data_IF_330595974478
#
_entry.id   IF_330595974478
#
_cell.length_a   1.000
_cell.length_b   1.000
_cell.length_c   1.000
_cell.angle_alpha   90.00
_cell.angle_beta   90.00
_cell.angle_gamma   90.00
#
_symmetry.space_group_name_H-M   'P 1'
#
loop_
_entity.id
_entity.type
_entity.pdbx_description
1 polymer ?
#
# COMPACT_ATOMS: atom_id res chain seq x y z
N UNK A 1 -27.44 56.83 41.13
CA UNK A 1 -27.65 55.28 41.52
C UNK A 1 -27.16 54.83 40.11
N UNK A 2 -25.50 54.72 40.04
CA UNK A 2 -24.93 53.91 38.93
C UNK A 2 -24.98 52.40 38.62
N UNK A 3 -25.94 51.70 37.93
CA UNK A 3 -25.15 50.23 38.06
C UNK A 3 -24.33 49.97 36.85
N UNK A 4 -23.37 48.99 37.34
CA UNK A 4 -22.63 48.68 36.65
C UNK A 4 -23.01 47.41 35.88
N UNK A 5 -22.94 46.96 34.65
CA UNK A 5 -23.30 46.04 34.29
C UNK A 5 -22.46 45.01 34.02
N UNK A 6 -21.91 43.94 34.81
CA UNK A 6 -21.00 43.24 34.54
C UNK A 6 -21.39 42.19 33.16
N UNK A 7 -20.25 41.96 32.17
CA UNK A 7 -20.58 41.40 31.17
C UNK A 7 -19.69 40.03 31.16
N UNK A 8 -20.45 38.55 31.32
CA UNK A 8 -20.17 37.11 31.17
C UNK A 8 -19.98 37.29 30.03
N UNK A 9 -18.70 36.91 29.44
CA UNK A 9 -18.11 36.05 28.47
C UNK A 9 -18.26 34.43 28.66
N UNK A 10 -18.79 33.96 27.52
CA UNK A 10 -18.79 32.35 27.63
C UNK A 10 -17.20 32.30 26.75
N UNK A 11 -16.56 31.34 27.55
CA UNK A 11 -14.94 30.84 27.39
C UNK A 11 -15.82 29.05 26.08
N UNK A 12 -15.67 29.71 24.53
CA UNK A 12 -15.83 28.49 23.76
C UNK A 12 -14.52 27.60 23.88
N UNK A 13 -14.45 26.42 24.62
CA UNK A 13 -14.26 25.19 24.26
C UNK A 13 -13.97 24.75 23.20
N UNK A 14 -12.54 25.00 22.25
CA UNK A 14 -12.56 25.21 20.73
C UNK A 14 -12.00 23.28 20.85
N UNK A 15 -12.93 22.44 20.37
CA UNK A 15 -12.67 21.15 20.31
C UNK A 15 -11.90 20.97 18.72
N UNK A 16 -10.69 20.65 18.63
CA UNK A 16 -10.21 20.86 17.55
C UNK A 16 -10.17 19.44 16.92
N UNK A 17 -10.86 19.20 15.77
CA UNK A 17 -11.19 18.19 14.73
C UNK A 17 -9.89 17.09 15.35
N UNK A 18 -9.94 15.61 15.93
CA UNK A 18 -9.05 14.59 15.56
C UNK A 18 -9.17 14.41 14.57
N UNK A 19 -7.83 14.20 13.89
CA UNK A 19 -6.89 14.01 12.31
C UNK A 19 -8.02 12.83 12.99
N UNK A 20 -8.35 12.28 11.69
CA UNK A 20 -8.82 10.40 11.52
C UNK A 20 -7.66 9.91 11.16
N UNK A 21 -6.98 9.12 12.32
CA UNK A 21 -6.23 8.10 11.50
C UNK A 21 -6.18 7.54 10.49
N UNK A 22 -5.01 7.61 9.55
CA UNK A 22 -5.38 6.61 8.37
C UNK A 22 -5.36 5.43 8.57
N UNK A 23 -4.59 4.69 9.35
CA UNK A 23 -4.15 3.02 9.88
C UNK A 23 -4.01 3.60 11.57
N UNK A 24 -4.15 2.15 11.60
CA UNK A 24 -4.09 1.31 13.05
C UNK A 24 -2.46 1.69 13.62
N UNK A 25 -2.10 1.89 14.97
CA UNK A 25 -0.56 2.02 14.86
C UNK A 25 0.38 0.71 15.30
N UNK A 26 1.37 0.89 15.11
CA UNK A 26 2.35 -0.60 14.76
C UNK A 26 1.43 -1.86 14.16
N UNK A 27 0.73 -1.25 13.28
CA UNK A 27 0.49 -2.31 11.55
C UNK A 27 1.64 -2.36 10.41
N UNK A 28 1.47 -2.73 9.93
CA UNK A 28 2.63 -2.50 8.58
C UNK A 28 1.82 -3.06 7.16
N UNK A 29 2.36 -2.55 6.61
CA UNK A 29 2.07 -2.89 4.87
C UNK A 29 3.09 -3.09 4.27
N UNK A 30 3.06 -3.63 3.07
CA UNK A 30 4.40 -4.18 2.00
C UNK A 30 3.82 -2.63 1.32
N UNK A 31 4.85 -2.10 0.73
CA UNK A 31 4.94 -0.82 -0.19
C UNK A 31 5.87 -0.89 -1.31
N UNK A 32 5.60 -0.61 -2.60
CA UNK A 32 6.76 -0.13 -3.47
C UNK A 32 6.60 1.26 -4.47
N UNK A 33 7.75 1.45 -3.24
CA UNK A 33 8.17 3.28 -4.16
C UNK A 33 8.64 2.90 -5.29
N UNK A 34 8.35 3.43 -6.41
CA UNK A 34 9.05 3.92 -7.58
C UNK A 34 10.76 4.11 -7.57
N UNK A 35 10.80 4.79 -6.37
CA UNK A 35 12.26 5.19 -6.53
C UNK A 35 12.70 4.34 -5.90
N UNK A 36 12.95 3.48 -4.40
CA UNK A 36 13.06 3.03 -3.39
C UNK A 36 12.96 1.46 -3.71
N UNK A 37 11.91 0.56 -4.80
CA UNK A 37 11.39 -0.59 -5.01
C UNK A 37 10.30 -0.81 -3.89
N UNK A 38 10.80 -2.16 -3.67
CA UNK A 38 10.14 -2.57 -2.53
C UNK A 38 10.55 -2.27 -1.35
N UNK A 39 9.22 -2.29 -0.36
CA UNK A 39 9.62 -2.17 1.51
C UNK A 39 8.50 -2.05 1.72
N UNK A 40 8.10 -1.79 3.32
CA UNK A 40 7.54 -1.84 3.83
C UNK A 40 7.37 -0.37 4.68
N UNK A 41 6.22 -0.34 5.10
CA UNK A 41 5.40 1.00 5.56
C UNK A 41 4.42 0.55 7.15
N UNK A 42 5.21 1.26 8.35
CA UNK A 42 5.09 1.06 9.88
C UNK A 42 4.18 2.84 10.07
N UNK A 43 2.49 1.76 10.63
CA UNK A 43 1.44 3.07 11.06
C UNK A 43 2.40 3.65 12.13
N UNK A 44 2.44 4.90 11.85
CA UNK A 44 3.21 5.68 13.75
C UNK A 44 2.04 5.95 15.01
N UNK A 45 2.46 6.27 15.59
CA UNK A 45 1.19 6.85 16.90
C UNK A 45 0.67 7.65 16.51
N UNK A 46 0.70 8.64 15.14
CA UNK A 46 -0.01 9.45 14.80
C UNK A 46 -1.22 9.00 13.81
N UNK A 47 -1.08 7.97 13.66
CA UNK A 47 -1.94 7.47 12.58
C UNK A 47 -1.54 7.66 11.47
N UNK A 48 0.04 7.48 11.08
CA UNK A 48 0.65 7.90 9.22
C UNK A 48 0.73 6.95 9.13
N UNK A 49 1.14 6.21 8.12
CA UNK A 49 1.85 5.51 6.93
C UNK A 49 3.18 6.13 6.78
N UNK A 50 4.32 5.53 7.34
CA UNK A 50 6.05 5.83 7.00
C UNK A 50 6.54 4.58 6.58
N UNK A 51 7.67 5.03 5.72
CA UNK A 51 8.47 4.01 5.49
C UNK A 51 9.22 3.29 7.21
N UNK A 52 9.40 2.59 6.91
CA UNK A 52 9.91 1.34 7.85
C UNK A 52 10.98 0.84 7.45
N UNK A 53 11.51 0.50 5.68
CA UNK A 53 12.49 0.09 5.48
C UNK A 53 12.52 -0.35 3.96
N UNK A 54 13.20 -0.79 3.35
CA UNK A 54 13.66 -0.84 1.89
C UNK A 54 14.01 -2.39 2.20
N UNK A 55 13.56 -3.21 1.07
CA UNK A 55 14.06 -4.76 -0.17
C UNK A 55 15.25 -4.58 -0.31
N UNK A 56 16.40 -5.54 -0.59
CA UNK A 56 17.23 -5.64 -1.76
C UNK A 56 16.29 -5.34 -2.99
N UNK A 57 17.21 -4.58 -4.20
CA UNK A 57 17.15 -4.76 -5.54
C UNK A 57 16.42 -6.00 -6.14
N UNK A 58 16.92 -7.16 -5.37
CA UNK A 58 16.31 -8.73 -5.83
C UNK A 58 15.48 -9.21 -5.16
N UNK A 59 14.94 -8.52 -3.96
CA UNK A 59 13.61 -8.69 -3.12
C UNK A 59 12.26 -8.15 -3.44
N UNK A 60 11.17 -8.91 -2.84
CA UNK A 60 10.01 -8.01 -2.54
C UNK A 60 9.61 -8.53 -1.32
N UNK A 61 8.41 -7.35 -1.23
CA UNK A 61 7.91 -7.41 0.26
C UNK A 61 6.54 -8.25 0.27
N UNK A 62 6.20 -9.26 1.06
CA UNK A 62 5.23 -9.99 1.61
C UNK A 62 4.74 -9.95 3.01
N UNK A 63 3.36 -9.79 3.13
CA UNK A 63 2.94 -10.00 4.45
C UNK A 63 2.92 -11.38 4.78
N UNK A 64 3.92 -11.47 5.82
CA UNK A 64 3.32 -13.01 6.80
C UNK A 64 1.84 -13.00 7.62
N UNK A 65 0.83 -13.68 7.31
CA UNK A 65 -0.76 -13.73 7.83
C UNK A 65 -0.47 -13.98 9.34
N UNK A 66 0.80 -15.09 9.48
CA UNK A 66 0.50 -15.52 10.66
C UNK A 66 0.91 -14.66 11.96
N UNK A 67 1.77 -13.62 11.48
CA UNK A 67 2.16 -12.59 12.34
C UNK A 67 2.05 -11.19 12.00
N UNK A 68 1.27 -11.30 10.94
CA UNK A 68 1.12 -9.53 10.47
C UNK A 68 2.41 -8.66 10.26
N UNK A 69 3.74 -9.41 9.89
CA UNK A 69 4.90 -8.67 9.47
C UNK A 69 5.31 -8.88 7.92
N UNK A 70 5.65 -8.04 8.13
CA UNK A 70 6.47 -7.67 6.61
C UNK A 70 7.96 -8.59 6.66
N UNK A 71 7.80 -8.80 5.33
CA UNK A 71 9.30 -9.68 5.04
C UNK A 71 10.21 -9.61 3.70
N UNK A 72 11.12 -9.29 3.49
CA UNK A 72 12.24 -9.11 2.06
C UNK A 72 12.24 -10.57 1.52
N UNK A 73 11.98 -11.20 0.62
CA UNK A 73 11.85 -12.43 0.04
C UNK A 73 12.52 -12.06 -0.96
N UNK A 74 13.14 -13.29 -1.78
CA UNK A 74 14.03 -12.85 -2.79
C UNK A 74 13.37 -13.07 -4.00
N UNK A 75 13.16 -12.96 -4.77
CA UNK A 75 12.49 -13.51 -6.37
C UNK A 75 12.98 -15.10 -6.41
N UNK A 76 11.66 -15.97 -6.94
CA UNK A 76 11.96 -16.85 -7.52
C UNK A 76 12.44 -17.44 -8.56
N UNK A 77 13.92 -17.69 -8.47
CA UNK A 77 14.47 -17.99 -9.60
C UNK A 77 14.10 -18.53 -10.77
N UNK A 78 13.07 -19.53 -10.74
CA UNK A 78 12.60 -19.74 -11.82
C UNK A 78 10.99 -19.32 -11.82
N UNK A 79 10.57 -18.84 -13.05
CA UNK A 79 9.37 -17.80 -13.87
C UNK A 79 8.17 -18.76 -13.42
N UNK A 80 8.09 -20.24 -12.98
CA UNK A 80 7.23 -21.06 -12.91
C UNK A 80 6.42 -21.09 -11.79
N UNK A 81 7.29 -20.93 -10.87
CA UNK A 81 6.75 -21.43 -9.65
C UNK A 81 6.52 -20.20 -8.97
N UNK A 82 5.86 -19.33 -8.34
CA UNK A 82 5.33 -18.36 -7.25
C UNK A 82 4.80 -18.47 -6.17
N UNK A 83 5.33 -17.38 -5.51
CA UNK A 83 4.70 -17.40 -4.14
C UNK A 83 3.46 -16.92 -3.89
N UNK A 84 2.66 -17.78 -3.02
CA UNK A 84 1.10 -16.97 -2.65
C UNK A 84 1.57 -15.50 -2.87
N UNK A 85 0.34 -14.66 -3.25
CA UNK A 85 -0.11 -13.07 -3.00
C UNK A 85 0.96 -12.32 -4.25
N UNK A 86 1.84 -13.15 -4.85
CA UNK A 86 2.70 -12.13 -5.90
C UNK A 86 1.77 -11.80 -7.25
N UNK A 87 1.84 -10.77 -7.25
CA UNK A 87 1.56 -9.93 -9.00
C UNK A 87 2.16 -10.01 -9.70
N UNK A 88 2.05 -10.26 -11.29
CA UNK A 88 2.81 -9.76 -11.78
C UNK A 88 1.66 -9.09 -13.18
N UNK A 89 2.37 -7.86 -13.91
CA UNK A 89 2.50 -7.75 -15.35
C UNK A 89 3.10 -8.57 -15.88
N UNK A 90 2.15 -8.62 -17.28
CA UNK A 90 2.60 -10.23 -18.64
C UNK A 90 2.37 -9.39 -19.85
N UNK A 91 2.76 -9.18 -20.56
CA UNK A 91 2.44 -8.81 -21.94
C UNK A 91 2.59 -9.88 -23.07
N UNK A 92 1.85 -10.51 -23.91
CA UNK A 92 1.66 -11.39 -24.79
C UNK A 92 1.09 -10.42 -26.11
N UNK A 93 1.02 -11.37 -27.40
CA UNK A 93 0.44 -10.97 -28.82
C UNK A 93 -0.79 -10.43 -28.56
N UNK A 94 -1.87 -10.56 -27.66
CA UNK A 94 -3.12 -9.77 -27.48
C UNK A 94 -3.04 -9.25 -26.37
N UNK A 95 -1.55 -8.32 -26.15
CA UNK A 95 -1.81 -7.16 -25.35
C UNK A 95 -1.22 -7.39 -23.97
N UNK A 96 -1.15 -6.62 -22.40
CA UNK A 96 -1.36 -6.54 -21.02
C UNK A 96 -2.32 -7.18 -20.56
N UNK A 97 -1.74 -8.04 -19.47
CA UNK A 97 -2.22 -8.57 -18.42
C UNK A 97 -1.89 -8.80 -17.46
N UNK A 98 -2.72 -9.49 -16.16
CA UNK A 98 -2.28 -9.51 -14.25
C UNK A 98 -2.34 -10.79 -14.22
N UNK A 99 -1.13 -11.20 -13.96
CA UNK A 99 -1.35 -12.61 -13.12
C UNK A 99 -1.18 -12.34 -11.30
N UNK A 100 -2.20 -13.40 -11.13
CA UNK A 100 -1.81 -13.43 -9.30
C UNK A 100 -1.29 -15.37 -8.85
N UNK A 101 -0.57 -15.41 -8.69
CA UNK A 101 -0.05 -16.06 -7.85
C UNK A 101 -1.24 -16.73 -6.65
N UNK A 102 -1.87 -17.93 -7.20
CA UNK A 102 -2.49 -18.71 -6.79
C UNK A 102 -2.22 -20.32 -6.46
N UNK A 103 -2.22 -21.17 -5.09
CA UNK A 103 -1.45 -22.10 -5.08
C UNK A 103 -0.04 -22.57 -5.52
N UNK A 104 0.74 -21.53 -5.84
CA UNK A 104 2.15 -21.60 -6.30
C UNK A 104 2.16 -21.44 -7.70
N UNK A 105 1.25 -21.06 -8.41
CA UNK A 105 0.67 -21.08 -9.51
C UNK A 105 0.72 -19.78 -10.43
N UNK A 106 0.78 -19.07 -11.49
CA UNK A 106 0.46 -17.99 -12.20
C UNK A 106 -0.74 -18.22 -12.94
N UNK A 107 -1.82 -17.76 -12.28
CA UNK A 107 -3.25 -17.41 -12.64
C UNK A 107 -3.61 -16.30 -13.04
N UNK A 108 -3.74 -16.05 -14.81
CA UNK A 108 -4.66 -14.74 -15.20
C UNK A 108 -5.50 -14.43 -14.59
N UNK A 109 -5.81 -13.34 -13.89
CA UNK A 109 -7.13 -12.42 -13.21
C UNK A 109 -7.38 -11.61 -14.39
N UNK A 110 -6.93 -10.96 -14.22
CA UNK A 110 -7.44 -9.60 -15.30
C UNK A 110 -6.68 -8.99 -16.49
N UNK A 111 -6.91 -9.55 -18.34
CA UNK A 111 -6.62 -8.31 -19.15
C UNK A 111 -6.97 -6.95 -19.11
N UNK A 112 -6.08 -6.63 -19.60
CA UNK A 112 -6.10 -5.35 -20.05
C UNK A 112 -7.35 -5.08 -21.38
N UNK A 113 -7.92 -3.59 -21.24
CA UNK A 113 -8.69 -3.25 -22.52
C UNK A 113 -7.49 -2.95 -23.50
N UNK A 114 -7.91 -2.96 -24.86
CA UNK A 114 -6.68 -2.77 -26.01
C UNK A 114 -6.36 -1.23 -25.56
N UNK A 115 -5.25 -1.04 -25.39
CA UNK A 115 -4.37 -0.18 -25.76
C UNK A 115 -4.32 0.66 -24.49
N UNK A 116 -4.41 -0.20 -22.92
CA UNK A 116 -4.33 0.04 -21.87
C UNK A 116 -2.78 -1.08 -21.36
N UNK A 117 -1.94 -0.78 -20.62
CA UNK A 117 -0.67 -1.29 -20.14
C UNK A 117 -1.03 -1.79 -18.80
N UNK A 118 -0.47 -2.66 -18.12
CA UNK A 118 -0.01 -3.16 -16.44
C UNK A 118 0.54 -2.23 -16.34
N UNK A 119 0.35 -1.87 -15.07
CA UNK A 119 1.45 -0.94 -14.46
C UNK A 119 1.39 -0.99 -12.51
N UNK A 120 2.52 -1.06 -11.85
CA UNK A 120 1.88 -1.06 -10.70
C UNK A 120 1.54 0.30 -10.26
N UNK A 121 0.81 0.24 -9.28
CA UNK A 121 0.68 1.35 -8.32
C UNK A 121 1.41 1.65 -8.08
N UNK A 122 1.78 3.28 -8.06
CA UNK A 122 2.17 4.25 -6.96
C UNK A 122 2.28 4.20 -5.20
N UNK A 123 1.17 3.93 -5.28
CA UNK A 123 0.33 4.33 -4.25
C UNK A 123 0.32 2.77 -2.94
N UNK A 124 0.14 1.57 -3.57
CA UNK A 124 -0.61 0.77 -3.16
C UNK A 124 0.26 -0.61 -4.19
N UNK A 125 0.91 -0.52 -4.78
CA UNK A 125 2.17 -1.51 -5.08
C UNK A 125 1.87 -2.99 -5.36
N UNK A 126 0.33 -2.41 -6.23
CA UNK A 126 -0.62 -3.67 -6.76
C UNK A 126 -0.53 -3.41 -8.43
N UNK A 127 -0.67 -3.92 -9.49
CA UNK A 127 -0.45 -3.89 -10.31
C UNK A 127 -1.62 -3.40 -11.12
N UNK A 128 -2.40 -2.48 -12.66
CA UNK A 128 -3.46 -2.32 -12.80
C UNK A 128 -3.50 -1.95 -14.23
N UNK A 129 -4.41 -2.03 -14.73
CA UNK A 129 -4.20 -1.53 -16.40
C UNK A 129 -4.76 -0.04 -15.97
N UNK A 130 -3.68 0.78 -16.54
CA UNK A 130 -3.73 2.34 -17.04
C UNK A 130 -3.73 2.10 -18.37
N UNK A 131 -3.69 3.75 -18.76
CA UNK A 131 -3.53 4.78 -20.18
C UNK A 131 -2.00 4.37 -19.81
N UNK A 132 -1.06 4.16 -21.38
CA UNK A 132 0.25 4.72 -21.54
C UNK A 132 0.59 5.45 -21.30
#
# INVERSE_FOLDING_TARGET
MKAILALILPVALASSPAKRAVCTPGTYVCDNSPVAGWGWAVCNTEGNWVRGGDCAADEYCSMNPLNNSPYCLPYPDEPEECSPDLFQCVEDDAGWFINVCEGGKWTEKVRCDAGKVCRYGAVNGYPQCVNP
#
